data_IF_548712163537
#
_entry.id   IF_548712163537
#
_cell.length_a   1.000
_cell.length_b   1.000
_cell.length_c   1.000
_cell.angle_alpha   90.00
_cell.angle_beta   90.00
_cell.angle_gamma   90.00
#
_symmetry.space_group_name_H-M   'P 1'
#
loop_
_entity.id
_entity.type
_entity.pdbx_description
1 polymer ?
#
# COMPACT_ATOMS: atom_id res chain seq x y z
N UNK A 1 -0.04 4.08 -10.84
CA UNK A 1 -0.38 3.25 -9.97
C UNK A 1 -1.73 2.89 -9.57
N UNK A 2 -2.35 1.39 -9.15
CA UNK A 2 -3.35 1.35 -9.50
C UNK A 2 -3.08 0.04 -7.75
N UNK A 3 -4.13 0.86 -6.58
CA UNK A 3 -4.79 0.24 -5.41
C UNK A 3 -6.00 -0.79 -5.51
N UNK A 4 -5.94 -1.95 -5.08
CA UNK A 4 -6.82 -2.46 -4.98
C UNK A 4 -7.08 -2.87 -3.74
N UNK A 5 -8.26 -3.43 -2.85
CA UNK A 5 -8.67 -3.63 -1.64
C UNK A 5 -9.91 -4.25 -1.87
N UNK A 6 -9.61 -5.78 -0.84
CA UNK A 6 -10.76 -7.01 -0.71
C UNK A 6 -10.82 -7.04 0.66
N UNK A 7 -12.03 -7.43 1.23
CA UNK A 7 -13.44 -6.66 0.49
C UNK A 7 -13.41 -5.25 0.57
N UNK A 8 -13.88 -4.58 0.24
CA UNK A 8 -14.07 -2.87 0.21
C UNK A 8 -14.54 -2.21 1.14
N UNK A 9 -15.44 -3.37 1.78
CA UNK A 9 -16.24 -2.99 3.04
C UNK A 9 -16.07 -3.88 4.44
N UNK A 10 -15.78 -3.25 5.60
CA UNK A 10 -15.78 -4.18 6.59
C UNK A 10 -16.80 -4.22 8.27
N UNK A 11 -17.88 -4.78 7.38
CA UNK A 11 -18.68 -4.96 8.61
C UNK A 11 -18.78 -5.79 9.88
N UNK A 12 -18.69 -4.50 11.11
CA UNK A 12 -18.42 -5.12 12.24
C UNK A 12 -20.29 -5.58 13.07
N UNK A 13 -19.95 -6.50 13.80
CA UNK A 13 -21.61 -6.88 14.67
C UNK A 13 -21.49 -6.54 16.07
N UNK A 14 -20.47 -7.19 16.19
CA UNK A 14 -19.81 -6.68 18.01
C UNK A 14 -18.40 -6.27 18.26
N UNK A 15 -18.57 -5.88 19.07
CA UNK A 15 -17.07 -5.08 19.68
C UNK A 15 -15.79 -5.95 19.85
N UNK A 16 -14.60 -5.66 19.48
CA UNK A 16 -13.64 -6.96 19.28
C UNK A 16 -13.57 -7.95 18.05
N UNK A 17 -14.58 -7.51 17.30
CA UNK A 17 -14.61 -8.55 16.13
C UNK A 17 -13.45 -8.53 15.50
N UNK A 18 -12.93 -9.61 14.55
CA UNK A 18 -11.25 -8.93 13.68
C UNK A 18 -11.75 -9.52 12.21
N UNK A 19 -11.20 -8.24 11.16
CA UNK A 19 -12.11 -8.50 10.12
C UNK A 19 -10.58 -8.33 9.31
N UNK A 20 -10.09 -9.36 8.32
CA UNK A 20 -9.00 -9.39 7.55
C UNK A 20 -9.22 -8.59 5.97
N UNK A 21 -8.40 -8.07 5.89
CA UNK A 21 -8.53 -7.48 4.38
C UNK A 21 -7.26 -7.53 3.44
N UNK A 22 -6.92 -7.75 2.39
CA UNK A 22 -6.10 -7.39 1.83
C UNK A 22 -5.84 -6.41 0.32
N UNK A 23 -4.92 -5.57 0.49
CA UNK A 23 -4.32 -4.82 -0.24
C UNK A 23 -3.78 -5.27 -1.45
N UNK A 24 -3.91 -4.91 -2.70
CA UNK A 24 -3.01 -5.42 -3.93
C UNK A 24 -2.62 -4.24 -4.46
N UNK A 25 -1.22 -3.69 -4.41
CA UNK A 25 -0.51 -2.45 -5.05
C UNK A 25 0.04 -2.76 -6.25
N UNK A 26 -0.05 -2.47 -7.38
CA UNK A 26 0.31 -2.91 -8.69
C UNK A 26 0.71 -1.09 -9.11
N UNK A 27 1.83 -0.95 -10.54
CA UNK A 27 2.22 -0.09 -10.98
C UNK A 27 3.19 -0.25 -12.48
N UNK A 28 2.65 -0.11 -13.29
CA UNK A 28 3.40 -0.18 -14.78
C UNK A 28 4.58 0.33 -15.17
N UNK A 29 4.28 1.63 -14.43
CA UNK A 29 5.34 2.50 -14.68
C UNK A 29 5.75 2.87 -13.66
N UNK A 30 7.17 2.61 -13.24
CA UNK A 30 7.51 3.87 -11.90
C UNK A 30 8.82 4.62 -12.37
N UNK A 31 8.09 5.28 -13.05
CA UNK A 31 8.74 6.70 -13.06
C UNK A 31 9.77 6.65 -12.08
N UNK A 32 11.02 7.45 -12.22
CA UNK A 32 12.21 7.53 -11.36
C UNK A 32 12.00 8.52 -10.70
N UNK A 33 10.88 8.36 -9.98
CA UNK A 33 10.18 9.01 -8.67
C UNK A 33 10.81 7.88 -7.83
N UNK A 34 11.85 8.23 -6.37
CA UNK A 34 12.53 7.45 -5.35
C UNK A 34 11.29 6.59 -4.47
N UNK A 35 10.15 7.47 -4.14
CA UNK A 35 9.31 7.19 -3.42
C UNK A 35 7.75 7.06 -4.28
N UNK A 36 6.76 6.21 -4.16
CA UNK A 36 5.09 7.12 -3.84
C UNK A 36 4.65 6.47 -3.00
N UNK A 37 3.65 7.83 -2.21
CA UNK A 37 3.22 7.98 -0.71
C UNK A 37 1.54 7.67 -1.11
N UNK A 38 1.16 6.84 -0.30
CA UNK A 38 -0.53 7.34 -0.20
C UNK A 38 -1.40 6.47 1.13
N UNK A 39 -2.68 6.24 1.41
CA UNK A 39 -3.37 6.21 1.79
C UNK A 39 -4.25 5.40 2.05
N UNK A 40 -4.79 4.24 3.08
CA UNK A 40 -6.00 3.58 2.94
C UNK A 40 -6.42 3.93 4.01
N UNK A 41 -7.74 4.68 4.10
CA UNK A 41 -9.00 4.80 5.13
C UNK A 41 -9.92 4.23 5.11
N UNK A 42 -10.35 3.50 6.25
CA UNK A 42 -11.62 2.83 6.37
C UNK A 42 -12.46 3.84 7.17
N UNK A 43 -13.39 4.21 6.42
CA UNK A 43 -14.20 5.33 6.64
C UNK A 43 -15.81 5.22 7.92
N UNK A 44 -15.67 5.60 8.46
CA UNK A 44 -17.55 4.96 9.30
C UNK A 44 -18.12 6.33 9.38
N UNK A 45 -19.43 6.55 10.04
CA UNK A 45 -20.00 7.85 10.62
C UNK A 45 -19.01 8.17 11.77
N UNK A 46 -18.68 7.62 12.18
CA UNK A 46 -17.89 7.91 13.46
C UNK A 46 -16.11 8.46 13.81
N UNK A 47 -15.95 7.44 12.94
CA UNK A 47 -14.27 6.63 12.75
C UNK A 47 -13.57 7.16 11.76
N UNK A 48 -12.50 7.32 11.16
CA UNK A 48 -11.84 6.92 10.42
C UNK A 48 -10.37 6.47 10.76
N UNK A 49 -10.16 5.22 10.25
CA UNK A 49 -8.40 4.77 10.08
C UNK A 49 -7.99 4.78 9.53
N UNK A 50 -7.03 5.54 9.22
CA UNK A 50 -6.15 5.65 8.13
C UNK A 50 -4.52 5.19 8.31
N UNK A 51 -3.89 4.30 7.53
CA UNK A 51 -3.14 3.35 7.38
C UNK A 51 -2.18 3.86 5.85
N UNK A 52 -0.92 4.78 6.06
CA UNK A 52 0.12 5.16 5.68
C UNK A 52 0.57 3.66 4.45
N UNK A 53 0.28 4.25 3.33
CA UNK A 53 1.08 2.98 2.35
C UNK A 53 2.09 3.90 1.53
N UNK A 54 3.35 3.39 1.73
CA UNK A 54 4.72 4.08 1.17
C UNK A 54 5.10 2.33 -0.01
N UNK A 55 5.28 2.60 -1.41
CA UNK A 55 6.29 2.35 -2.18
C UNK A 55 7.23 2.92 -2.20
N UNK A 56 8.87 2.17 -1.83
CA UNK A 56 10.32 2.76 -2.44
C UNK A 56 10.80 2.01 -3.23
N UNK A 57 11.45 2.79 -3.89
CA UNK A 57 12.28 1.70 -5.19
C UNK A 57 13.70 1.45 -4.75
N UNK A 58 14.25 0.30 -4.97
CA UNK A 58 15.24 0.40 -4.51
C UNK A 58 15.87 0.42 -5.94
N UNK A 59 16.74 1.70 -6.30
CA UNK A 59 17.80 1.78 -6.96
C UNK A 59 18.91 0.96 -6.82
N UNK A 60 18.95 0.21 -7.94
CA UNK A 60 19.69 -0.71 -7.52
C UNK A 60 21.51 0.05 -7.18
N UNK A 61 22.02 -0.69 -6.51
CA UNK A 61 23.90 0.53 -5.82
C UNK A 61 24.30 0.23 -6.64
N UNK A 62 25.49 0.27 -7.17
CA UNK A 62 26.46 0.62 -8.23
C UNK A 62 26.88 -0.52 -8.27
N UNK A 63 26.72 -0.91 -9.77
CA UNK A 63 27.05 -2.56 -10.44
C UNK A 63 28.51 -2.51 -10.61
N UNK A 64 28.76 -3.26 -9.38
CA UNK A 64 30.20 -3.62 -9.37
C UNK A 64 30.76 -3.84 -10.88
N UNK A 65 31.38 -3.31 -11.10
CA UNK A 65 32.37 -2.81 -12.49
C UNK A 65 33.15 -4.62 -12.84
N UNK A 66 32.53 -5.23 -13.70
CA UNK A 66 32.49 -6.24 -14.39
C UNK A 66 34.52 -6.24 -14.71
N UNK A 67 35.55 -6.43 -14.10
CA UNK A 67 37.06 -5.89 -13.95
C UNK A 67 37.25 -7.26 -15.08
N UNK A 68 38.01 -6.58 -16.08
CA UNK A 68 38.34 -7.85 -17.62
C UNK A 68 38.67 -9.36 -17.18
#
# INVERSE_FOLDING_TARGET
MTVRVSPDTLVFSKAREKKTFSVSVSSHHVDEQESMEGSLSWVSEKHVVRSPIVVSLRVGGPTPLRSP
#
